data_IF_416495803546
#
_entry.id   IF_416495803546
#
_cell.length_a   1.000
_cell.length_b   1.000
_cell.length_c   1.000
_cell.angle_alpha   90.00
_cell.angle_beta   90.00
_cell.angle_gamma   90.00
#
_symmetry.space_group_name_H-M   'P 1'
#
loop_
_entity.id
_entity.type
_entity.pdbx_description
1 polymer ?
#
# COMPACT_ATOMS: atom_id res chain seq x y z
N UNK A 1 82.56 -28.49 13.30
CA UNK A 1 82.32 -27.37 13.88
C UNK A 1 80.90 -27.48 13.69
N UNK A 2 80.41 -27.37 14.79
CA UNK A 2 80.10 -26.09 15.68
C UNK A 2 77.82 -26.01 15.18
N UNK A 3 77.05 -26.68 16.11
CA UNK A 3 76.81 -26.44 17.89
C UNK A 3 75.77 -26.92 18.05
N UNK A 4 75.68 -27.72 18.63
CA UNK A 4 74.46 -28.07 19.79
C UNK A 4 74.85 -28.00 21.29
N UNK A 5 74.38 -26.67 21.86
CA UNK A 5 74.55 -26.48 23.61
C UNK A 5 74.61 -27.08 24.39
N UNK A 6 75.36 -27.53 25.04
CA UNK A 6 75.59 -28.44 26.29
C UNK A 6 74.73 -28.37 27.63
N UNK A 7 73.44 -28.09 26.76
CA UNK A 7 72.84 -27.43 27.99
C UNK A 7 71.98 -28.57 29.82
N UNK A 8 73.10 -29.04 29.67
CA UNK A 8 72.65 -29.90 30.50
C UNK A 8 73.72 -30.97 31.00
N UNK A 9 74.73 -30.32 31.88
CA UNK A 9 75.69 -31.04 32.93
C UNK A 9 75.57 -31.02 34.02
N UNK A 10 74.98 -30.27 34.83
CA UNK A 10 74.57 -30.22 36.03
C UNK A 10 74.12 -31.16 36.81
N UNK A 11 73.81 -31.06 38.36
CA UNK A 11 73.36 -31.90 39.19
C UNK A 11 72.24 -31.74 38.85
N UNK A 12 71.10 -31.19 38.23
CA UNK A 12 69.40 -30.91 38.17
C UNK A 12 69.47 -32.03 36.43
N UNK A 13 69.98 -32.88 35.89
CA UNK A 13 69.40 -33.73 35.16
C UNK A 13 68.74 -34.65 35.59
N UNK A 14 68.77 -35.51 36.80
CA UNK A 14 67.61 -36.27 37.31
C UNK A 14 66.00 -35.59 37.28
N UNK A 15 66.57 -34.34 37.62
CA UNK A 15 64.86 -33.25 37.59
C UNK A 15 64.58 -32.68 36.33
N UNK A 16 65.51 -32.32 35.50
CA UNK A 16 64.67 -32.07 34.15
C UNK A 16 64.02 -33.36 33.08
N UNK A 17 65.38 -34.76 33.11
CA UNK A 17 64.59 -35.67 32.62
C UNK A 17 62.84 -35.96 33.24
N UNK A 18 63.06 -36.13 34.68
CA UNK A 18 61.78 -36.18 35.72
C UNK A 18 60.84 -35.17 35.14
N UNK A 19 60.78 -33.77 34.78
CA UNK A 19 59.76 -32.82 34.38
C UNK A 19 59.30 -33.29 33.46
N UNK A 20 60.53 -33.73 32.39
CA UNK A 20 60.17 -33.71 31.04
C UNK A 20 58.77 -35.39 30.49
N UNK A 21 59.74 -36.26 31.53
CA UNK A 21 58.67 -37.57 31.77
C UNK A 21 57.50 -37.10 32.16
N UNK A 22 57.72 -36.46 33.36
CA UNK A 22 56.08 -35.96 33.69
C UNK A 22 55.26 -35.08 32.87
N UNK A 23 55.70 -33.98 32.12
CA UNK A 23 54.80 -33.05 30.80
C UNK A 23 54.53 -34.16 29.77
N UNK A 24 55.21 -35.46 29.59
CA UNK A 24 55.26 -36.05 28.44
C UNK A 24 54.02 -36.61 29.14
N UNK A 25 54.38 -37.75 30.23
CA UNK A 25 53.24 -38.19 30.92
C UNK A 25 51.74 -37.54 31.19
N UNK A 26 51.77 -35.91 31.47
CA UNK A 26 50.78 -35.71 31.53
C UNK A 26 49.88 -34.96 30.16
N UNK A 27 50.41 -34.80 29.30
CA UNK A 27 50.13 -34.87 27.55
C UNK A 27 49.55 -36.34 27.37
N UNK A 28 50.02 -37.43 27.67
CA UNK A 28 49.26 -38.38 27.43
C UNK A 28 48.47 -38.80 28.30
N UNK A 29 48.26 -38.21 29.43
CA UNK A 29 47.27 -38.38 30.27
C UNK A 29 45.64 -37.11 29.97
N UNK A 30 46.14 -36.11 29.52
CA UNK A 30 44.78 -35.32 28.50
C UNK A 30 44.24 -36.59 28.10
N UNK A 31 42.68 -37.08 28.67
CA UNK A 31 41.81 -37.34 27.71
C UNK A 31 42.05 -36.95 26.37
N UNK A 32 42.34 -37.65 25.04
CA UNK A 32 41.56 -37.34 24.14
C UNK A 32 40.64 -36.74 24.40
N UNK A 33 40.15 -35.15 23.82
CA UNK A 33 38.86 -35.21 24.04
C UNK A 33 38.39 -35.59 22.88
N UNK A 34 37.79 -36.79 23.04
CA UNK A 34 36.74 -37.58 22.17
C UNK A 34 35.86 -36.33 21.94
N UNK A 35 36.15 -35.21 21.12
CA UNK A 35 35.30 -34.44 20.35
C UNK A 35 33.91 -35.29 20.10
N UNK A 36 32.79 -35.09 21.06
CA UNK A 36 31.88 -35.54 21.08
C UNK A 36 30.55 -35.23 19.92
N UNK A 37 31.09 -35.92 18.80
CA UNK A 37 30.59 -35.11 17.40
C UNK A 37 28.99 -34.79 17.92
N UNK A 38 28.31 -33.38 18.26
CA UNK A 38 27.29 -33.04 18.71
C UNK A 38 26.28 -32.54 17.75
N UNK A 39 25.33 -32.70 17.64
CA UNK A 39 24.27 -32.14 16.17
C UNK A 39 24.09 -30.55 16.18
N UNK A 40 24.60 -29.75 17.19
CA UNK A 40 25.17 -28.72 16.47
C UNK A 40 25.91 -28.56 15.60
N UNK A 41 27.12 -29.00 15.91
CA UNK A 41 28.86 -29.34 14.91
C UNK A 41 28.10 -29.75 13.80
N UNK A 42 27.61 -31.20 13.21
CA UNK A 42 27.24 -31.40 12.05
C UNK A 42 26.18 -30.11 11.33
N UNK A 43 25.29 -29.37 12.60
CA UNK A 43 24.53 -28.72 11.60
C UNK A 43 24.87 -27.41 11.01
N UNK A 44 25.70 -26.98 11.75
CA UNK A 44 27.18 -25.99 11.39
C UNK A 44 28.00 -26.60 10.00
N UNK A 45 28.47 -27.76 10.21
CA UNK A 45 28.85 -28.05 8.91
C UNK A 45 28.09 -28.46 7.89
N UNK A 46 26.92 -28.80 8.22
CA UNK A 46 25.69 -28.81 6.55
C UNK A 46 25.96 -27.23 5.98
N UNK A 47 26.57 -26.57 6.23
CA UNK A 47 26.38 -24.81 5.77
C UNK A 47 27.29 -24.81 4.98
N UNK A 48 27.90 -25.42 4.66
CA UNK A 48 29.54 -25.92 3.97
C UNK A 48 29.83 -26.81 2.93
N UNK A 49 29.38 -28.22 3.38
CA UNK A 49 29.46 -29.34 2.59
C UNK A 49 28.50 -29.97 3.53
N UNK A 50 27.50 -30.07 2.97
CA UNK A 50 25.97 -31.09 3.50
C UNK A 50 26.78 -32.41 3.19
N UNK A 51 27.02 -33.03 1.89
CA UNK A 51 26.98 -34.31 1.70
C UNK A 51 28.15 -34.85 3.27
N UNK A 52 29.15 -34.20 3.56
CA UNK A 52 30.16 -34.44 4.28
C UNK A 52 29.15 -34.59 5.58
N UNK A 53 28.63 -33.48 5.88
CA UNK A 53 27.92 -33.31 7.14
C UNK A 53 26.88 -34.47 7.11
N UNK A 54 26.38 -35.49 6.09
CA UNK A 54 25.40 -36.23 6.66
C UNK A 54 26.06 -37.51 6.88
N UNK A 55 27.52 -37.82 6.40
CA UNK A 55 28.67 -38.73 6.82
C UNK A 55 29.04 -38.44 8.36
N UNK A 56 28.89 -37.47 8.59
CA UNK A 56 29.15 -36.77 10.32
C UNK A 56 27.80 -37.29 11.10
N UNK A 57 26.78 -37.22 10.23
CA UNK A 57 25.49 -37.68 10.67
C UNK A 57 25.30 -39.02 11.08
N UNK A 58 25.61 -39.82 9.93
CA UNK A 58 25.56 -41.32 9.89
C UNK A 58 26.57 -42.03 10.58
N UNK A 59 27.86 -41.27 10.99
CA UNK A 59 28.68 -41.52 11.95
C UNK A 59 28.38 -41.41 13.55
N UNK A 60 27.14 -40.01 13.92
CA UNK A 60 26.91 -40.23 15.09
C UNK A 60 25.75 -40.82 15.31
N UNK A 61 24.76 -41.42 14.39
CA UNK A 61 24.00 -42.32 15.08
C UNK A 61 24.45 -43.58 15.12
N UNK A 62 25.19 -44.16 14.29
CA UNK A 62 26.26 -45.36 14.95
C UNK A 62 27.14 -45.45 16.05
N UNK A 63 27.38 -44.70 16.79
CA UNK A 63 27.86 -44.49 17.86
C UNK A 63 26.50 -44.74 19.16
N UNK A 64 24.93 -44.18 18.84
CA UNK A 64 24.18 -43.81 19.63
C UNK A 64 24.08 -45.14 20.44
N UNK A 65 23.52 -44.84 22.17
CA UNK A 65 23.32 -45.41 22.88
C UNK A 65 21.88 -46.59 22.53
N UNK A 66 21.63 -47.69 22.40
CA UNK A 66 20.34 -48.27 22.15
C UNK A 66 19.19 -47.73 22.80
N UNK A 67 19.33 -46.96 23.96
CA UNK A 67 18.34 -45.80 24.70
C UNK A 67 18.82 -44.75 24.58
N UNK A 68 17.94 -44.25 23.71
CA UNK A 68 17.83 -42.65 23.42
C UNK A 68 16.65 -41.75 23.97
N UNK A 69 16.64 -41.22 24.54
CA UNK A 69 15.38 -40.61 25.03
C UNK A 69 14.07 -39.97 23.79
N UNK A 70 13.34 -40.02 23.98
CA UNK A 70 12.36 -39.55 22.87
C UNK A 70 12.41 -37.93 22.42
N UNK A 71 12.94 -37.09 23.28
CA UNK A 71 13.06 -35.82 22.76
C UNK A 71 14.12 -35.99 21.73
N UNK A 72 15.39 -36.47 22.06
CA UNK A 72 16.74 -36.61 21.96
C UNK A 72 16.37 -37.16 20.19
N UNK A 73 16.02 -38.35 20.16
CA UNK A 73 15.49 -39.20 19.25
C UNK A 73 15.15 -37.91 17.91
N UNK A 74 13.91 -37.12 18.55
CA UNK A 74 13.05 -36.14 17.78
C UNK A 74 14.20 -35.25 16.85
N UNK A 75 15.26 -35.15 18.18
CA UNK A 75 16.58 -34.04 17.56
C UNK A 75 17.12 -34.62 16.36
N UNK A 76 17.49 -36.03 16.06
CA UNK A 76 18.00 -36.93 15.91
C UNK A 76 17.42 -36.95 14.00
N UNK A 77 16.29 -37.55 14.58
CA UNK A 77 15.58 -37.58 12.84
C UNK A 77 14.96 -35.87 12.60
N UNK A 78 14.65 -34.81 13.12
CA UNK A 78 14.85 -33.62 12.35
C UNK A 78 16.13 -33.16 11.50
N UNK A 79 17.23 -33.45 12.20
CA UNK A 79 18.49 -33.64 11.60
C UNK A 79 18.97 -33.79 10.61
N UNK A 80 18.51 -35.07 10.87
CA UNK A 80 18.71 -35.97 9.37
C UNK A 80 17.65 -35.58 8.15
N UNK A 81 16.58 -34.96 8.60
CA UNK A 81 15.80 -34.82 7.47
C UNK A 81 15.92 -32.80 7.07
N UNK A 82 16.82 -32.30 7.44
CA UNK A 82 17.30 -30.90 7.04
C UNK A 82 18.23 -31.33 6.23
N UNK A 83 19.64 -32.21 6.55
CA UNK A 83 20.63 -32.40 6.23
C UNK A 83 20.12 -33.43 4.74
N UNK A 84 19.62 -34.30 4.68
CA UNK A 84 19.03 -34.44 3.39
C UNK A 84 18.35 -33.40 2.40
N UNK A 85 17.19 -32.58 3.40
CA UNK A 85 16.95 -31.21 2.35
C UNK A 85 18.25 -30.64 1.55
N UNK A 86 19.09 -30.25 2.69
CA UNK A 86 20.39 -29.54 2.09
C UNK A 86 21.03 -29.79 1.09
N UNK A 87 21.54 -31.32 0.97
CA UNK A 87 21.73 -32.30 0.03
C UNK A 87 21.17 -32.21 -1.73
N UNK A 88 20.22 -32.30 -1.06
CA UNK A 88 19.14 -31.77 -2.65
C UNK A 88 18.99 -30.74 -2.82
N UNK A 89 19.41 -29.41 -2.23
CA UNK A 89 19.25 -28.30 -2.84
C UNK A 89 20.96 -27.83 -2.67
N UNK A 90 22.13 -28.99 -2.99
CA UNK A 90 22.96 -28.15 -2.38
C UNK A 90 23.78 -26.90 -3.55
N UNK A 91 22.74 -26.82 -4.65
CA UNK A 91 23.56 -26.05 -5.67
C UNK A 91 22.76 -24.58 -5.25
N UNK A 92 21.99 -24.71 -4.41
CA UNK A 92 21.43 -23.39 -3.77
C UNK A 92 21.74 -22.57 -3.10
N UNK A 93 22.58 -21.66 -2.91
CA UNK A 93 23.27 -20.87 -2.00
C UNK A 93 22.19 -20.64 -0.63
N UNK A 94 21.06 -20.50 -1.03
CA UNK A 94 20.03 -19.78 -0.02
C UNK A 94 19.33 -21.14 0.88
N UNK A 95 19.86 -22.13 0.63
CA UNK A 95 19.46 -23.88 1.09
C UNK A 95 20.98 -23.65 2.24
N UNK A 96 21.69 -23.95 1.59
CA UNK A 96 22.76 -24.16 2.42
C UNK A 96 23.04 -23.25 3.70
N UNK A 97 23.12 -21.92 3.30
CA UNK A 97 23.28 -20.78 4.30
C UNK A 97 21.83 -20.48 5.10
N UNK A 98 20.92 -20.82 4.84
CA UNK A 98 20.16 -20.66 5.57
C UNK A 98 19.59 -19.08 5.49
N UNK A 99 19.70 -18.65 4.16
CA UNK A 99 19.39 -17.31 3.97
C UNK A 99 17.89 -17.00 3.19
N UNK A 100 17.11 -16.35 3.77
CA UNK A 100 15.61 -16.47 3.66
C UNK A 100 15.32 -15.07 2.53
N UNK A 101 16.43 -14.30 2.49
CA UNK A 101 16.62 -13.33 1.28
C UNK A 101 16.90 -13.87 0.10
N UNK A 102 17.75 -14.55 0.09
CA UNK A 102 18.43 -15.32 -1.08
C UNK A 102 17.19 -15.89 -1.24
N UNK A 103 16.09 -16.73 -0.31
CA UNK A 103 15.38 -17.53 -1.37
C UNK A 103 14.25 -17.04 -1.92
N UNK A 104 13.91 -15.56 -1.00
CA UNK A 104 12.91 -14.82 -2.04
C UNK A 104 13.48 -14.70 -3.36
N UNK A 105 14.56 -14.25 -3.69
CA UNK A 105 15.54 -13.93 -4.60
C UNK A 105 15.21 -14.69 -5.70
N UNK A 106 15.75 -15.97 -5.24
CA UNK A 106 14.99 -17.57 -6.28
C UNK A 106 13.56 -17.38 -6.35
N UNK A 107 12.64 -17.53 -6.08
CA UNK A 107 11.44 -17.43 -5.81
C UNK A 107 11.02 -16.22 -7.06
N UNK A 108 11.59 -15.06 -7.36
CA UNK A 108 11.73 -13.82 -8.13
C UNK A 108 11.58 -14.63 -9.85
N UNK A 109 12.37 -15.11 -10.04
CA UNK A 109 12.70 -16.15 -11.01
C UNK A 109 12.32 -17.82 -11.59
N UNK A 110 11.47 -18.22 -10.40
CA UNK A 110 12.31 -19.64 -10.84
C UNK A 110 10.42 -20.19 -10.32
N UNK A 111 9.93 -21.10 -11.02
CA UNK A 111 8.74 -21.91 -10.66
C UNK A 111 8.83 -23.10 -9.84
N UNK A 112 8.37 -23.44 -8.30
CA UNK A 112 8.50 -24.08 -7.41
C UNK A 112 8.12 -25.62 -8.38
N UNK A 113 9.28 -26.63 -8.29
CA UNK A 113 8.62 -28.18 -8.12
C UNK A 113 8.06 -28.63 -6.60
N UNK A 114 6.84 -29.12 -6.52
CA UNK A 114 6.41 -29.60 -5.29
C UNK A 114 7.42 -30.56 -4.26
N UNK A 115 8.34 -30.99 -4.71
CA UNK A 115 9.86 -31.61 -4.16
C UNK A 115 10.61 -30.49 -3.64
N UNK A 116 10.79 -29.60 -4.40
CA UNK A 116 11.47 -28.52 -3.97
C UNK A 116 10.88 -27.78 -2.59
N UNK A 117 9.62 -27.30 -3.04
CA UNK A 117 8.63 -26.74 -1.84
C UNK A 117 9.17 -27.55 -0.43
N UNK A 118 9.10 -29.35 -0.35
CA UNK A 118 9.17 -29.89 0.58
C UNK A 118 10.92 -29.82 1.64
N UNK A 119 11.37 -29.86 0.16
CA UNK A 119 12.88 -29.58 0.97
C UNK A 119 13.30 -28.05 1.28
N UNK A 120 12.70 -26.85 1.33
CA UNK A 120 12.68 -25.90 1.43
C UNK A 120 12.08 -25.52 3.20
N UNK A 121 10.78 -26.29 3.25
CA UNK A 121 9.92 -26.19 4.56
C UNK A 121 10.82 -27.16 5.32
N UNK A 122 11.58 -28.20 4.80
CA UNK A 122 12.63 -29.07 5.53
C UNK A 122 13.67 -28.05 6.93
N UNK A 123 14.14 -27.14 5.68
CA UNK A 123 15.72 -26.62 5.90
C UNK A 123 15.25 -25.44 6.45
N UNK A 124 14.20 -24.74 6.30
CA UNK A 124 13.42 -23.25 6.82
C UNK A 124 12.35 -23.65 8.27
N UNK A 125 11.83 -24.61 8.07
CA UNK A 125 10.43 -24.63 8.63
C UNK A 125 9.58 -23.43 8.73
N UNK A 126 7.89 -24.47 8.49
CA UNK A 126 7.20 -23.53 7.93
C UNK A 126 6.94 -22.22 9.09
N UNK A 127 6.81 -22.25 10.30
CA UNK A 127 6.92 -21.12 11.98
C UNK A 127 7.65 -20.13 11.55
N UNK A 128 9.28 -20.42 11.03
CA UNK A 128 10.46 -19.19 11.12
C UNK A 128 10.25 -18.60 9.87
N UNK A 129 9.16 -18.86 8.17
CA UNK A 129 9.12 -18.51 7.25
C UNK A 129 7.70 -17.60 7.76
N UNK A 130 6.71 -18.17 8.33
CA UNK A 130 5.48 -16.92 8.93
C UNK A 130 6.14 -16.46 9.39
N UNK A 131 7.18 -16.31 10.41
CA UNK A 131 7.48 -14.99 11.47
C UNK A 131 7.92 -13.81 10.84
N UNK A 132 9.18 -14.72 9.60
CA UNK A 132 9.85 -13.68 8.76
C UNK A 132 8.96 -13.12 7.53
N UNK A 133 7.76 -13.93 7.20
CA UNK A 133 6.72 -13.11 6.30
C UNK A 133 6.34 -11.90 6.59
N UNK A 134 5.68 -11.93 8.36
CA UNK A 134 4.86 -11.34 9.23
C UNK A 134 5.78 -9.96 9.25
N UNK A 135 6.93 -10.65 9.61
CA UNK A 135 7.81 -9.41 10.07
C UNK A 135 8.33 -8.32 8.98
N UNK A 136 8.42 -9.09 7.44
CA UNK A 136 8.96 -8.19 7.00
C UNK A 136 8.16 -7.38 5.60
N UNK A 137 7.00 -8.31 5.42
CA UNK A 137 5.89 -7.69 4.77
C UNK A 137 5.88 -6.85 4.29
N UNK A 138 5.40 -6.04 5.16
CA UNK A 138 5.20 -4.11 5.22
C UNK A 138 6.48 -3.11 4.88
N UNK A 139 7.55 -3.76 5.24
CA UNK A 139 9.06 -3.34 4.66
C UNK A 139 9.37 -3.81 3.39
N UNK A 140 9.29 -5.08 2.99
CA UNK A 140 9.34 -5.97 1.60
C UNK A 140 8.45 -6.41 1.07
N UNK A 141 7.97 -6.35 0.02
CA UNK A 141 6.56 -6.31 -0.72
C UNK A 141 6.96 -7.64 -0.89
N UNK A 142 8.34 -8.20 -1.39
CA UNK A 142 9.04 -9.87 -1.89
C UNK A 142 8.92 -10.68 -0.84
N UNK A 143 8.58 -10.66 0.44
CA UNK A 143 8.35 -11.50 1.20
C UNK A 143 7.22 -12.09 0.93
N UNK A 144 6.30 -11.42 0.43
CA UNK A 144 4.72 -12.30 -0.37
C UNK A 144 4.81 -13.62 -1.14
N UNK A 145 6.19 -13.51 -1.76
CA UNK A 145 6.48 -14.81 -2.37
C UNK A 145 6.68 -16.01 -1.57
N UNK A 146 6.79 -16.25 -0.39
CA UNK A 146 7.00 -17.12 0.64
C UNK A 146 5.58 -17.83 0.71
N UNK A 147 4.64 -16.91 0.53
CA UNK A 147 3.59 -17.83 0.16
C UNK A 147 3.51 -19.58 -0.55
N UNK A 148 4.52 -18.97 -1.69
CA UNK A 148 5.08 -19.92 -2.82
C UNK A 148 4.99 -21.45 -2.09
N UNK A 149 6.10 -20.92 -0.93
CA UNK A 149 6.55 -22.10 0.17
C UNK A 149 5.79 -22.66 1.02
N UNK A 150 4.53 -21.85 1.91
CA UNK A 150 3.67 -22.05 2.85
C UNK A 150 3.02 -23.09 2.63
N UNK A 151 2.23 -23.72 3.66
CA UNK A 151 0.93 -23.93 3.82
C UNK A 151 -0.22 -23.38 3.73
N UNK A 152 -0.20 -22.44 4.46
CA UNK A 152 -1.33 -21.25 4.67
C UNK A 152 -1.78 -20.49 3.33
N UNK A 153 -2.90 -19.80 3.93
CA UNK A 153 -3.86 -19.54 2.78
C UNK A 153 -3.25 -18.13 2.38
N UNK A 154 -3.27 -17.63 1.21
CA UNK A 154 -3.08 -17.16 0.93
C UNK A 154 -4.00 -15.04 1.40
N UNK A 155 -5.39 -15.99 1.65
CA UNK A 155 -6.69 -14.82 1.84
C UNK A 155 -6.00 -14.09 3.13
N UNK A 156 -4.97 -14.97 4.01
CA UNK A 156 -4.58 -14.53 5.31
C UNK A 156 -4.06 -12.81 5.01
N UNK A 157 -3.12 -12.50 4.11
CA UNK A 157 -2.28 -11.35 3.69
C UNK A 157 -3.20 -10.72 2.98
N UNK A 158 -4.13 -10.63 2.22
CA UNK A 158 -4.98 -9.31 1.43
C UNK A 158 -5.08 -8.45 2.03
N UNK A 159 -5.66 -8.42 3.40
CA UNK A 159 -5.93 -7.03 4.00
C UNK A 159 -4.59 -6.49 4.13
N UNK A 160 -3.61 -6.95 4.34
CA UNK A 160 -2.02 -6.05 4.84
C UNK A 160 -1.25 -5.65 3.64
N UNK A 161 -1.20 -6.77 2.45
CA UNK A 161 -0.92 -5.83 1.31
C UNK A 161 -1.93 -4.95 0.77
N UNK A 162 -3.18 -4.93 1.17
CA UNK A 162 -3.82 -3.81 0.49
C UNK A 162 -4.08 -2.85 1.36
N UNK A 163 -3.60 -2.70 2.10
CA UNK A 163 -2.97 -1.97 3.26
C UNK A 163 -1.65 -1.27 2.98
N UNK A 164 -1.02 -1.57 2.28
CA UNK A 164 0.74 -1.59 2.12
C UNK A 164 0.15 -0.56 0.84
N UNK A 165 -0.30 -1.36 0.05
CA UNK A 165 -0.31 -0.60 -1.82
C UNK A 165 -1.08 0.73 -1.44
N UNK A 166 -1.96 1.18 -0.72
CA UNK A 166 -2.94 2.29 -0.60
C UNK A 166 -2.09 3.21 -0.34
N UNK A 167 -1.11 3.07 0.03
CA UNK A 167 0.29 4.08 0.80
C UNK A 167 1.07 4.40 0.09
N UNK A 168 1.84 3.43 -0.51
CA UNK A 168 3.02 3.56 -0.98
C UNK A 168 2.75 2.91 -3.10
N UNK A 169 2.70 4.02 -3.54
CA UNK A 169 2.71 3.83 -5.11
C UNK A 169 3.91 3.47 -5.33
N UNK A 170 5.40 3.46 -5.10
CA UNK A 170 6.52 2.59 -5.31
C UNK A 170 6.11 0.46 -5.34
N UNK A 171 5.65 0.56 -4.01
CA UNK A 171 5.31 -0.76 -3.48
C UNK A 171 3.90 -1.33 -4.39
N UNK A 172 3.58 -0.66 -4.60
CA UNK A 172 2.41 -0.85 -5.46
C UNK A 172 2.80 -1.27 -7.10
N UNK A 173 3.06 -0.61 -7.66
CA UNK A 173 4.39 -0.40 -8.82
C UNK A 173 4.97 -1.79 -9.19
N UNK A 174 5.82 -2.02 -7.98
CA UNK A 174 6.79 -3.46 -7.46
C UNK A 174 6.08 -4.69 -7.21
N UNK A 175 4.18 -4.91 -6.45
CA UNK A 175 3.66 -5.73 -6.56
C UNK A 175 2.96 -5.91 -7.40
N UNK A 176 2.38 -5.42 -8.82
CA UNK A 176 2.06 -5.60 -9.92
C UNK A 176 3.18 -5.82 -10.96
N UNK A 177 4.33 -5.70 -11.08
CA UNK A 177 5.06 -5.81 -11.88
C UNK A 177 5.95 -6.64 -12.04
N UNK A 178 6.45 -7.36 -10.59
CA UNK A 178 7.39 -8.12 -9.99
C UNK A 178 6.77 -9.30 -8.95
N UNK A 179 5.68 -9.21 -8.51
CA UNK A 179 5.45 -10.42 -7.08
C UNK A 179 3.93 -10.62 -7.47
N UNK A 180 3.60 -10.14 -8.67
CA UNK A 180 2.08 -10.93 -8.29
C UNK A 180 2.05 -12.01 -9.83
N UNK A 181 3.37 -11.68 -10.58
CA UNK A 181 4.20 -12.26 -12.11
C UNK A 181 4.21 -13.86 -11.42
N UNK A 182 5.00 -14.10 -10.03
CA UNK A 182 5.65 -14.32 -10.00
C UNK A 182 5.06 -15.49 -8.41
N UNK A 183 3.87 -15.03 -8.28
CA UNK A 183 2.86 -15.69 -7.13
C UNK A 183 2.14 -16.56 -7.58
N UNK A 184 2.14 -18.25 -6.75
CA UNK A 184 1.60 -19.05 -7.50
C UNK A 184 0.26 -19.88 -7.29
N UNK A 185 -0.62 -19.23 -6.35
CA UNK A 185 -1.89 -18.53 -6.01
C UNK A 185 -2.08 -17.05 -6.65
N UNK A 186 -1.43 -16.50 -7.72
CA UNK A 186 -1.65 -14.94 -8.15
C UNK A 186 -3.23 -14.81 -8.05
N UNK A 187 -4.49 -15.38 -8.68
CA UNK A 187 -5.34 -15.29 -8.99
C UNK A 187 -6.71 -15.22 -7.91
N UNK A 188 -6.48 -16.17 -7.19
CA UNK A 188 -6.79 -16.53 -5.82
C UNK A 188 -6.57 -15.15 -4.79
N UNK A 189 -5.16 -14.83 -4.78
CA UNK A 189 -4.84 -14.06 -3.88
C UNK A 189 -5.53 -12.53 -4.17
N UNK A 190 -5.50 -12.30 -5.41
CA UNK A 190 -5.97 -10.90 -6.01
C UNK A 190 -7.17 -11.49 -5.95
N UNK A 191 -8.23 -11.88 -6.00
CA UNK A 191 -9.62 -12.09 -5.85
C UNK A 191 -9.76 -11.83 -4.41
N UNK A 192 -8.77 -12.38 -3.47
CA UNK A 192 -9.47 -11.63 -1.82
C UNK A 192 -8.84 -10.20 -1.69
N UNK A 193 -7.90 -9.93 -2.60
CA UNK A 193 -7.71 -8.11 -2.31
C UNK A 193 -8.75 -7.40 -3.09
N UNK A 194 -9.38 -8.09 -4.19
CA UNK A 194 -10.85 -7.14 -4.62
C UNK A 194 -11.82 -7.18 -3.82
N UNK A 195 -12.08 -8.52 -3.21
CA UNK A 195 -13.14 -8.55 -2.05
C UNK A 195 -13.29 -7.39 -0.83
N UNK A 196 -11.57 -7.12 -0.59
CA UNK A 196 -11.66 -6.88 0.79
C UNK A 196 -11.58 -5.16 0.45
N UNK A 197 -11.46 -4.44 -0.93
CA UNK A 197 -11.55 -3.41 -1.75
C UNK A 197 -12.62 -3.16 -1.69
N UNK A 198 -13.70 -4.35 -2.55
CA UNK A 198 -14.95 -3.96 -2.52
C UNK A 198 -15.23 -3.82 -1.50
N UNK A 199 -15.29 -4.34 -0.12
CA UNK A 199 -15.99 -4.29 1.57
C UNK A 199 -15.31 -2.82 2.01
N UNK A 200 -14.23 -2.43 1.63
CA UNK A 200 -13.63 -1.07 1.98
C UNK A 200 -14.64 0.22 0.69
N UNK A 201 -15.23 -0.38 -0.07
CA UNK A 201 -15.63 0.66 -0.88
C UNK A 201 -16.64 1.35 -0.72
N UNK A 202 -17.96 -0.10 0.09
CA UNK A 202 -18.55 0.21 0.49
C UNK A 202 -19.16 0.74 1.81
N UNK A 203 -18.71 0.92 2.51
CA UNK A 203 -18.63 1.84 3.64
C UNK A 203 -18.08 2.86 3.27
N UNK A 204 -17.00 3.29 2.41
CA UNK A 204 -16.31 4.43 2.16
C UNK A 204 -17.10 5.39 2.08
N UNK A 205 -16.87 6.80 2.38
CA UNK A 205 -17.52 8.45 1.86
C UNK A 205 -16.53 8.40 0.54
N UNK A 206 -17.76 9.65 0.24
CA UNK A 206 -16.80 10.20 -1.07
C UNK A 206 -15.64 10.11 -2.14
N UNK A 207 -14.49 10.68 -1.24
CA UNK A 207 -13.30 10.74 -1.43
C UNK A 207 -12.73 9.42 -1.55
N UNK A 208 -12.99 8.72 -0.30
CA UNK A 208 -12.39 7.47 -0.37
C UNK A 208 -12.75 6.46 -1.23
N UNK A 209 -14.13 6.70 -1.68
CA UNK A 209 -14.56 5.92 -3.21
C UNK A 209 -13.83 6.16 -4.14
N UNK A 210 -13.54 7.52 -4.30
CA UNK A 210 -12.96 7.64 -5.70
C UNK A 210 -11.26 7.35 -5.55
N UNK A 211 -10.67 7.05 -4.62
CA UNK A 211 -8.89 6.63 -4.21
C UNK A 211 -9.44 4.55 -4.37
N UNK A 212 -10.32 4.54 -3.73
CA UNK A 212 -10.74 3.04 -4.00
C UNK A 212 -10.99 2.43 -5.65
N UNK A 213 -11.52 3.61 -6.55
CA UNK A 213 -11.85 3.26 -7.40
C UNK A 213 -10.73 3.62 -8.72
N UNK A 214 -9.58 4.17 -7.64
CA UNK A 214 -8.46 4.19 -8.81
C UNK A 214 -7.62 3.15 -8.58
N UNK A 215 -7.35 2.80 -7.32
CA UNK A 215 -6.70 1.70 -7.20
C UNK A 215 -6.96 0.28 -7.76
N UNK A 216 -8.99 -0.20 -7.93
CA UNK A 216 -9.05 -1.03 -9.15
C UNK A 216 -8.62 -0.81 -10.42
N UNK A 217 -8.56 0.32 -10.83
CA UNK A 217 -8.06 0.52 -11.98
C UNK A 217 -6.92 0.22 -12.07
N UNK A 218 -5.86 0.22 -11.22
CA UNK A 218 -4.50 -0.44 -11.46
C UNK A 218 -4.43 -1.87 -11.52
N UNK A 219 -5.23 -2.62 -10.61
CA UNK A 219 -6.01 -3.86 -10.90
C UNK A 219 -6.27 -4.10 -12.46
N UNK A 220 -7.27 -3.65 -12.83
CA UNK A 220 -7.87 -3.83 -14.37
C UNK A 220 -7.29 -3.89 -15.46
N UNK A 221 -6.04 -2.79 -15.15
CA UNK A 221 -4.44 -2.30 -15.88
C UNK A 221 -3.77 -3.60 -16.38
N UNK A 222 -3.81 -4.59 -14.84
CA UNK A 222 -2.94 -5.86 -15.62
C UNK A 222 -3.59 -7.00 -15.05
N UNK A 223 -4.95 -6.51 -15.95
CA UNK A 223 -5.67 -7.97 -16.10
C UNK A 223 -6.99 -8.29 -15.25
N UNK A 224 -7.10 -7.75 -14.02
CA UNK A 224 -7.38 -8.24 -12.68
C UNK A 224 -9.03 -7.63 -12.75
N UNK A 225 -10.03 -8.31 -13.19
CA UNK A 225 -11.37 -7.63 -13.27
C UNK A 225 -12.30 -8.01 -12.37
N UNK A 226 -12.98 -7.11 -11.68
CA UNK A 226 -14.48 -7.56 -10.71
C UNK A 226 -15.36 -7.40 -11.26
N UNK A 227 -16.63 -7.83 -11.24
CA UNK A 227 -17.58 -7.60 -12.42
C UNK A 227 -18.40 -6.20 -11.20
N UNK A 228 -18.34 -6.31 -10.08
CA UNK A 228 -18.87 -5.33 -8.68
C UNK A 228 -18.30 -4.15 -9.39
N UNK A 229 -17.21 -4.17 -9.70
CA UNK A 229 -16.21 -2.77 -10.05
C UNK A 229 -16.72 -2.26 -11.08
N UNK A 230 -16.93 -3.25 -12.06
CA UNK A 230 -17.24 -3.08 -13.58
C UNK A 230 -18.58 -2.24 -13.91
N UNK A 231 -19.37 -3.03 -13.00
CA UNK A 231 -20.94 -1.89 -12.74
C UNK A 231 -20.97 -1.10 -11.96
N UNK A 232 -20.13 -0.59 -10.87
CA UNK A 232 -19.87 0.70 -10.55
C UNK A 232 -19.42 1.97 -11.30
N UNK A 233 -18.19 1.33 -12.20
CA UNK A 233 -17.48 2.08 -13.40
C UNK A 233 -18.57 1.98 -14.41
N UNK A 234 -18.98 1.36 -15.09
CA UNK A 234 -20.62 1.63 -16.08
C UNK A 234 -21.68 2.28 -15.86
N UNK A 235 -22.29 2.34 -14.60
CA UNK A 235 -23.60 3.33 -14.20
C UNK A 235 -22.34 5.06 -14.25
N UNK A 236 -21.59 5.03 -13.81
CA UNK A 236 -20.48 6.19 -14.24
C UNK A 236 -20.65 6.83 -15.31
N UNK A 237 -19.86 5.86 -16.14
CA UNK A 237 -19.33 6.02 -17.42
C UNK A 237 -20.98 6.36 -18.40
N UNK A 238 -21.83 5.81 -17.85
CA UNK A 238 -23.35 5.89 -18.13
C UNK A 238 -23.99 6.97 -18.21
N UNK A 239 -23.96 7.51 -16.51
CA UNK A 239 -24.36 8.44 -16.70
C UNK A 239 -23.87 9.89 -16.87
N UNK A 240 -22.63 9.87 -17.05
CA UNK A 240 -21.68 10.87 -17.67
C UNK A 240 -21.75 10.84 -19.40
N UNK A 241 -22.01 9.75 -20.16
CA UNK A 241 -22.88 10.00 -21.21
C UNK A 241 -23.92 10.35 -21.44
N UNK A 242 -25.05 10.31 -20.83
CA UNK A 242 -26.08 10.87 -20.18
C UNK A 242 -26.35 12.09 -20.31
N UNK A 243 -25.67 12.87 -19.42
CA UNK A 243 -25.23 14.09 -19.16
C UNK A 243 -25.02 14.98 -20.40
N UNK A 244 -23.66 14.08 -20.80
CA UNK A 244 -22.62 14.81 -21.75
C UNK A 244 -23.74 14.60 -23.45
N UNK A 245 -24.63 13.79 -23.17
CA UNK A 245 -25.69 13.23 -24.48
C UNK A 245 -26.60 14.66 -24.86
N UNK A 246 -27.07 15.09 -23.40
CA UNK A 246 -28.34 15.79 -23.30
C UNK A 246 -27.34 17.49 -23.26
N UNK A 247 -26.75 17.82 -23.08
CA UNK A 247 -25.63 18.75 -23.31
C UNK A 247 -25.32 18.77 -24.58
N UNK A 248 -24.58 18.04 -25.13
CA UNK A 248 -24.81 17.74 -26.92
C UNK A 248 -25.82 18.01 -27.82
N UNK A 249 -27.12 17.21 -27.11
CA UNK A 249 -28.20 17.50 -27.99
C UNK A 249 -28.63 19.13 -28.08
N UNK A 250 -28.60 19.35 -26.84
CA UNK A 250 -28.61 20.89 -26.04
C UNK A 250 -27.91 21.71 -26.86
N UNK A 251 -26.81 21.76 -27.22
CA UNK A 251 -25.51 22.34 -27.52
C UNK A 251 -26.14 22.51 -29.42
N UNK A 252 -26.34 21.03 -30.41
CA UNK A 252 -26.60 21.18 -31.55
C UNK A 252 -27.87 22.08 -32.02
N UNK A 253 -29.02 21.51 -30.77
CA UNK A 253 -29.76 22.62 -31.14
C UNK A 253 -29.95 24.14 -31.22
N UNK A 254 -29.53 24.68 -30.20
CA UNK A 254 -28.65 25.51 -29.95
C UNK A 254 -27.97 25.84 -31.59
N UNK A 255 -27.02 25.10 -31.65
CA UNK A 255 -25.93 25.32 -32.80
C UNK A 255 -26.83 25.26 -34.27
N UNK A 256 -28.01 24.75 -34.48
CA UNK A 256 -28.84 24.34 -35.68
C UNK A 256 -29.60 25.62 -35.73
N UNK A 257 -30.27 26.20 -34.84
CA UNK A 257 -30.95 27.70 -34.42
C UNK A 257 -30.23 28.34 -35.39
N UNK A 258 -29.01 28.51 -35.80
CA UNK A 258 -28.24 29.72 -36.48
C UNK A 258 -28.23 29.28 -38.01
N UNK A 259 -29.37 28.53 -38.27
CA UNK A 259 -29.61 28.92 -39.60
C UNK A 259 -30.25 29.61 -40.51
N UNK A 260 -30.96 30.15 -39.53
CA UNK A 260 -31.83 30.64 -39.79
C UNK A 260 -31.21 32.24 -38.89
N UNK A 261 -31.24 33.27 -39.37
CA UNK A 261 -30.61 34.41 -39.54
C UNK A 261 -31.26 35.28 -38.95
N UNK A 262 -32.50 35.77 -38.64
CA UNK A 262 -33.17 36.09 -38.33
C UNK A 262 -33.41 35.42 -36.89
N UNK A 263 -33.53 34.14 -36.53
CA UNK A 263 -33.58 33.60 -35.45
C UNK A 263 -32.72 33.15 -34.94
N UNK A 264 -31.27 33.49 -35.33
CA UNK A 264 -30.00 34.08 -34.61
C UNK A 264 -30.00 34.96 -33.92
N UNK A 265 -29.68 35.91 -34.79
CA UNK A 265 -30.06 37.56 -34.38
C UNK A 265 -31.09 37.53 -32.96
N UNK A 266 -32.77 37.50 -32.83
CA UNK A 266 -33.70 37.42 -32.11
C UNK A 266 -32.67 36.83 -30.85
N UNK A 267 -32.32 35.38 -31.22
CA UNK A 267 -31.73 34.84 -29.61
C UNK A 267 -30.52 35.57 -29.07
N UNK A 268 -29.63 36.06 -30.06
CA UNK A 268 -28.61 36.88 -28.93
C UNK A 268 -28.93 38.14 -28.46
N UNK A 269 -30.07 38.77 -29.12
CA UNK A 269 -30.61 39.92 -28.49
C UNK A 269 -31.16 39.70 -27.05
N UNK A 270 -32.32 38.47 -27.16
CA UNK A 270 -32.96 37.73 -25.76
C UNK A 270 -31.51 37.56 -24.79
N UNK A 271 -30.43 36.58 -25.51
CA UNK A 271 -29.69 36.46 -24.45
C UNK A 271 -28.98 37.84 -23.60
N UNK A 272 -28.98 38.82 -24.76
CA UNK A 272 -27.89 39.87 -23.91
C UNK A 272 -29.12 40.50 -23.03
N UNK A 273 -30.37 40.45 -23.78
CA UNK A 273 -31.33 41.18 -22.69
C UNK A 273 -31.59 40.06 -21.38
N UNK A 274 -31.55 39.02 -21.73
CA UNK A 274 -31.05 38.45 -20.12
C UNK A 274 -30.28 38.93 -19.37
N UNK A 275 -28.94 38.92 -19.95
CA UNK A 275 -27.54 39.39 -19.31
C UNK A 275 -27.78 40.64 -18.90
N UNK A 276 -28.07 42.08 -19.46
CA UNK A 276 -27.89 42.93 -19.44
C UNK A 276 -29.78 42.68 -17.38
N UNK A 277 -30.85 42.22 -17.51
CA UNK A 277 -31.87 41.98 -16.78
C UNK A 277 -31.21 41.57 -15.60
N UNK A 278 -30.22 40.67 -15.54
CA UNK A 278 -28.89 39.93 -14.52
C UNK A 278 -28.71 41.66 -13.37
N UNK A 279 -28.13 42.25 -14.39
CA UNK A 279 -27.86 43.45 -13.53
C UNK A 279 -28.69 44.37 -12.64
N UNK A 280 -28.07 44.46 -11.32
CA UNK A 280 -29.64 44.92 -10.60
C UNK A 280 -29.89 46.98 -11.12
N UNK A 281 -29.19 46.96 -11.70
CA UNK A 281 -29.40 48.89 -12.19
C UNK A 281 -29.93 49.11 -12.62
N UNK A 282 -29.85 48.05 -14.23
CA UNK A 282 -30.34 48.21 -15.31
C UNK A 282 -32.24 47.89 -15.09
N UNK A 283 -32.43 46.73 -14.43
CA UNK A 283 -33.21 46.23 -13.61
C UNK A 283 -34.09 47.03 -13.45
N UNK A 284 -33.71 47.67 -12.33
CA UNK A 284 -34.03 48.86 -12.13
C UNK A 284 -35.18 49.81 -12.64
N UNK A 285 -34.42 50.36 -13.33
CA UNK A 285 -34.58 51.46 -14.28
C UNK A 285 -35.69 50.93 -15.55
N UNK A 286 -35.45 50.06 -15.86
CA UNK A 286 -36.82 49.23 -16.58
C UNK A 286 -37.98 49.31 -16.07
N UNK A 287 -38.05 48.68 -14.40
CA UNK A 287 -39.12 49.00 -13.78
C UNK A 287 -39.60 50.30 -13.48
N UNK A 288 -38.56 51.21 -13.49
CA UNK A 288 -39.11 52.76 -13.47
C UNK A 288 -39.87 52.79 -14.57
N UNK A 289 -39.23 53.14 -15.41
CA UNK A 289 -39.58 53.37 -17.07
C UNK A 289 -41.17 52.99 -17.85
N UNK A 290 -41.17 51.51 -17.16
CA UNK A 290 -42.59 50.60 -17.44
C UNK A 290 -43.65 51.55 -15.96
N UNK A 291 -43.26 52.62 -15.20
CA UNK A 291 -44.38 52.71 -14.39
C UNK A 291 -44.66 52.13 -13.29
N UNK A 292 -44.03 50.65 -13.01
CA UNK A 292 -43.51 49.59 -12.14
C UNK A 292 -43.43 50.05 -10.50
N UNK A 293 -43.80 51.24 -10.34
CA UNK A 293 -43.09 51.86 -9.25
C UNK A 293 -42.74 51.06 -7.77
N UNK A 294 -43.62 50.31 -7.54
CA UNK A 294 -43.43 49.27 -6.16
C UNK A 294 -42.19 48.32 -6.55
N UNK A 295 -42.16 48.01 -7.69
CA UNK A 295 -41.14 46.73 -7.80
C UNK A 295 -39.52 47.52 -8.30
N UNK A 296 -39.92 48.47 -8.72
CA UNK A 296 -38.48 49.66 -8.75
C UNK A 296 -38.28 49.78 -7.31
N UNK A 297 -38.63 50.15 -6.70
CA UNK A 297 -38.51 50.50 -5.29
C UNK A 297 -37.72 49.12 -4.26
N UNK A 298 -38.28 48.19 -4.30
CA UNK A 298 -37.85 47.04 -4.15
C UNK A 298 -36.38 46.40 -4.78
N UNK A 299 -36.32 46.60 -6.10
CA UNK A 299 -35.24 46.09 -6.54
C UNK A 299 -34.06 47.52 -6.22
N UNK A 300 -34.45 48.30 -6.29
CA UNK A 300 -33.34 49.44 -5.37
C UNK A 300 -32.75 49.26 -4.38
N UNK A 301 -33.91 48.64 -3.40
CA UNK A 301 -33.43 48.52 -2.00
C UNK A 301 -32.62 47.46 -2.00
N UNK A 302 -32.57 46.33 -2.76
CA UNK A 302 -31.59 45.71 -2.85
C UNK A 302 -29.86 46.10 -3.68
N UNK A 303 -30.13 47.37 -3.78
CA UNK A 303 -28.70 48.00 -4.12
C UNK A 303 -28.36 48.72 -3.12
N UNK A 304 -29.04 49.87 -2.47
CA UNK A 304 -29.02 50.12 -1.28
C UNK A 304 -28.16 49.58 -0.15
N UNK A 305 -29.25 48.00 0.25
CA UNK A 305 -28.28 47.11 1.19
C UNK A 305 -26.79 47.11 1.43
N UNK A 306 -26.38 46.75 -0.40
CA UNK A 306 -24.70 47.37 -0.49
C UNK A 306 -24.23 48.19 -0.13
N UNK A 307 -24.79 49.31 0.23
CA UNK A 307 -23.87 50.49 0.71
C UNK A 307 -24.53 51.47 1.38
N UNK A 308 -25.24 50.76 2.82
CA UNK A 308 -26.36 51.48 3.57
C UNK A 308 -26.27 52.83 4.01
N UNK A 309 -25.03 53.43 3.89
CA UNK A 309 -24.55 54.51 4.49
C UNK A 309 -24.65 56.11 3.36
N UNK A 310 -25.11 54.97 2.05
CA UNK A 310 -24.71 56.76 1.38
C UNK A 310 -26.05 57.28 0.94
N UNK A 311 -25.73 58.48 1.17
CA UNK A 311 -27.13 59.35 1.66
C UNK A 311 -28.14 59.53 0.38
N UNK A 312 -27.28 59.97 -1.06
CA UNK A 312 -27.82 59.82 -1.99
C UNK A 312 -28.64 58.40 -2.33
N UNK A 313 -28.55 57.62 -2.67
CA UNK A 313 -29.12 56.20 -3.09
C UNK A 313 -29.80 56.04 -1.52
N UNK A 314 -30.04 56.42 -0.15
CA UNK A 314 -30.85 56.20 0.53
C UNK A 314 -32.42 57.40 0.25
N UNK A 315 -32.10 58.51 -0.23
CA UNK A 315 -32.54 59.35 -0.34
C UNK A 315 -33.36 59.29 -2.12
N UNK A 316 -32.76 58.52 -2.71
CA UNK A 316 -33.46 57.89 -4.08
C UNK A 316 -34.80 56.85 -3.51
N UNK A 317 -34.41 55.80 -2.90
CA UNK A 317 -35.00 55.03 -2.29
C UNK A 317 -36.23 55.32 -1.45
N UNK A 318 -35.69 56.37 -0.65
CA UNK A 318 -37.33 57.54 0.11
C UNK A 318 -38.38 58.00 -0.97
N UNK A 319 -37.82 58.22 -2.20
CA UNK A 319 -38.48 59.14 -3.11
C UNK A 319 -39.35 58.08 -4.17
N UNK A 320 -38.37 57.04 -4.14
CA UNK A 320 -38.96 55.47 -4.99
C UNK A 320 -40.21 55.04 -3.77
N UNK A 321 -40.15 54.89 -2.85
CA UNK A 321 -41.36 54.20 -1.98
C UNK A 321 -42.61 55.84 -1.94
N UNK A 322 -42.24 56.74 -1.92
CA UNK A 322 -42.89 57.88 -1.86
C UNK A 322 -43.94 57.84 -3.33
N UNK A 323 -43.16 57.91 -4.25
CA UNK A 323 -43.65 57.78 -5.74
C UNK A 323 -44.60 56.36 -6.28
N UNK A 324 -44.20 55.38 -4.99
CA UNK A 324 -45.00 54.25 -5.42
C UNK A 324 -46.42 54.36 -4.26
N UNK A 325 -46.66 55.06 -3.27
CA UNK A 325 -47.85 55.42 -2.40
C UNK A 325 -47.46 54.56 -1.30
N UNK A 326 -45.64 53.96 -1.02
CA UNK A 326 -45.08 53.13 -0.01
C UNK A 326 -44.66 54.40 1.35
N UNK A 327 -45.77 54.97 1.88
CA UNK A 327 -45.55 56.16 2.44
C UNK A 327 -44.82 55.98 3.96
N UNK A 328 -45.24 55.00 4.44
CA UNK A 328 -44.82 53.91 6.04
C UNK A 328 -43.37 53.83 6.07
N UNK A 329 -43.01 53.57 4.62
CA UNK A 329 -41.46 53.01 4.14
C UNK A 329 -40.45 54.08 3.35
N UNK A 330 -41.25 55.34 3.28
CA UNK A 330 -40.53 56.68 2.77
C UNK A 330 -40.48 57.24 4.23
N UNK A 331 -40.90 57.00 4.91
CA UNK A 331 -40.79 58.46 6.29
C UNK A 331 -39.75 57.67 6.75
N UNK A 332 -40.00 55.97 7.22
CA UNK A 332 -38.78 55.58 7.82
C UNK A 332 -37.32 55.84 7.26
N UNK A 333 -37.19 55.72 5.84
CA UNK A 333 -35.62 55.88 4.83
C UNK A 333 -35.52 57.70 5.26
N UNK A 334 -36.41 58.45 5.14
CA UNK A 334 -36.43 59.82 5.91
C UNK A 334 -35.97 59.94 6.82
N UNK A 335 -36.33 59.29 7.94
CA UNK A 335 -36.24 59.23 9.15
C UNK A 335 -34.77 58.91 9.08
N UNK A 336 -34.05 57.68 8.94
CA UNK A 336 -32.71 57.02 8.82
C UNK A 336 -32.13 57.98 8.31
N UNK A 337 -32.21 59.15 7.42
CA UNK A 337 -31.51 59.62 6.78
C UNK A 337 -30.68 61.29 7.99
N UNK A 338 -32.11 61.56 8.47
CA UNK A 338 -32.23 62.49 9.50
C UNK A 338 -31.21 62.41 10.62
N UNK A 339 -31.26 60.78 11.10
CA UNK A 339 -30.48 60.27 12.45
C UNK A 339 -28.80 60.59 11.58
N UNK A 340 -28.51 60.08 10.54
CA UNK A 340 -27.34 60.19 10.58
C UNK A 340 -26.64 61.68 9.85
N UNK A 341 -27.08 62.59 9.61
CA UNK A 341 -26.78 64.27 9.64
C UNK A 341 -27.15 64.29 10.54
N UNK A 342 -27.10 64.02 12.02
CA UNK A 342 -27.59 64.54 13.47
C UNK A 342 -25.98 63.88 14.33
N UNK A 343 -25.36 62.95 13.97
CA UNK A 343 -23.93 62.95 13.92
C UNK A 343 -23.23 63.03 13.38
#
# INVERSE_FOLDING_TARGET
>A
MNNLPELFSGPWKPFAFGLLTFIIALILLTPATSFCLSLGEILEKSKEDPDFAWDMYLSYISQLSPYVSNEESRRIEQLGRILNAKRKLKDFDFALKEDVDGLIKFLKTSTLKPNLKYYILEIFGEEKLIDYLNSNLSRNIDALLILNVLTIDVKDYAKDVLEIISKDTKTKEKLFSEVLKNLEKRNAFVQYVLEELYQRYADADKEMKARILELYKDFKAHGFVDERFERILAKKNKLWFVIWSSVKEFFSHLLNVGKNLLFSTVFLVVLVVIVLFSIRYTRYEIFYLLGLKKLAAQTYRKIVDKDPLNEEKRLRLAQLYEEAGMFEEAMNEYNFLKRIKLE
#
